data_IF_844131457452
#
_entry.id   IF_844131457452
#
_cell.length_a   1.000
_cell.length_b   1.000
_cell.length_c   1.000
_cell.angle_alpha   90.00
_cell.angle_beta   90.00
_cell.angle_gamma   90.00
#
_symmetry.space_group_name_H-M   'P 1'
#
loop_
_entity.id
_entity.type
_entity.pdbx_description
1 polymer ?
#
# COMPACT_ATOMS: atom_id res chain seq x y z
N UNK A 1 -2.58 31.17 -24.54
CA UNK A 1 -2.59 31.04 -23.22
C UNK A 1 -1.49 29.85 -23.17
N UNK A 2 -0.37 30.22 -22.65
CA UNK A 2 1.03 29.09 -22.51
C UNK A 2 0.79 28.30 -21.56
N UNK A 3 0.21 27.10 -21.72
CA UNK A 3 -0.19 25.87 -20.53
C UNK A 3 1.33 26.03 -20.28
N UNK A 4 0.97 25.92 -18.63
CA UNK A 4 2.05 25.64 -17.81
C UNK A 4 2.58 24.00 -17.77
N UNK A 5 3.93 24.00 -18.29
CA UNK A 5 3.64 22.21 -18.76
C UNK A 5 3.62 21.60 -17.13
N UNK A 6 3.16 20.17 -16.98
CA UNK A 6 3.51 19.28 -15.77
C UNK A 6 4.69 18.61 -15.96
N UNK A 7 5.81 18.78 -15.33
CA UNK A 7 7.06 18.32 -14.52
C UNK A 7 6.75 17.46 -13.64
N UNK A 8 7.51 16.14 -13.24
CA UNK A 8 7.54 15.52 -12.17
C UNK A 8 8.88 15.38 -11.70
N UNK A 9 8.73 14.97 -10.50
CA UNK A 9 9.75 15.14 -9.55
C UNK A 9 9.75 14.37 -7.98
N UNK A 10 11.06 14.08 -7.37
CA UNK A 10 10.57 13.49 -5.87
C UNK A 10 10.33 14.33 -5.14
N UNK A 11 9.18 13.29 -4.51
CA UNK A 11 8.96 14.21 -2.91
C UNK A 11 9.62 14.76 -2.36
N UNK A 12 8.71 16.12 -1.18
CA UNK A 12 9.92 16.79 -0.77
C UNK A 12 8.90 16.27 0.76
N UNK A 13 9.31 17.00 1.84
CA UNK A 13 8.49 17.20 3.63
C UNK A 13 7.27 17.76 3.01
N UNK A 14 7.51 18.76 2.31
CA UNK A 14 6.27 19.94 2.36
C UNK A 14 5.33 19.35 1.46
N UNK A 15 5.19 18.27 0.56
CA UNK A 15 3.93 17.62 -0.02
C UNK A 15 3.23 16.82 0.84
N UNK A 16 3.70 16.28 2.27
CA UNK A 16 3.35 15.65 3.24
C UNK A 16 1.70 15.84 2.89
N UNK A 17 1.25 17.28 3.18
CA UNK A 17 -0.35 17.98 3.10
C UNK A 17 -1.05 17.46 2.01
N UNK A 18 -0.33 17.15 0.81
CA UNK A 18 -1.22 17.47 -0.27
C UNK A 18 -0.99 15.89 -0.52
N UNK A 19 -0.26 14.86 -0.05
CA UNK A 19 -0.11 13.55 -0.60
C UNK A 19 -1.63 12.93 0.61
N UNK A 20 -1.55 12.99 1.53
CA UNK A 20 -2.37 13.40 2.68
C UNK A 20 -4.02 13.17 1.98
N UNK A 21 -4.11 14.52 1.28
CA UNK A 21 -5.55 14.73 0.49
C UNK A 21 -5.96 14.05 -0.31
N UNK A 22 -4.74 12.92 -0.99
CA UNK A 22 -4.79 12.04 -2.14
C UNK A 22 -5.09 10.70 -1.84
N UNK A 23 -4.16 10.44 -0.75
CA UNK A 23 -3.98 9.34 -0.08
C UNK A 23 -4.67 8.84 1.17
N UNK A 24 -5.42 9.40 1.05
CA UNK A 24 -6.38 9.51 2.84
C UNK A 24 -6.93 8.08 3.06
N UNK A 25 -7.58 7.58 2.08
CA UNK A 25 -8.55 6.04 2.23
C UNK A 25 -7.02 5.12 2.32
N UNK A 26 -6.21 5.39 1.71
CA UNK A 26 -4.82 4.28 1.68
C UNK A 26 -4.14 4.14 3.00
N UNK A 27 -3.96 5.29 3.57
CA UNK A 27 -3.89 5.42 5.00
C UNK A 27 -4.25 4.36 6.11
N UNK A 28 -3.47 3.94 7.52
CA UNK A 28 -3.95 3.38 8.15
C UNK A 28 -5.09 4.61 8.85
N UNK A 29 -6.56 3.76 9.69
CA UNK A 29 -7.41 4.34 9.74
C UNK A 29 -7.00 5.19 11.53
N UNK A 30 -5.98 6.23 11.71
CA UNK A 30 -5.82 7.20 12.61
C UNK A 30 -6.02 8.70 12.68
N UNK A 31 -5.83 9.22 13.42
CA UNK A 31 -6.23 10.69 13.20
C UNK A 31 -5.35 11.47 12.27
N UNK A 32 -5.22 12.44 11.86
CA UNK A 32 -4.86 13.40 10.73
C UNK A 32 -3.47 13.55 11.25
N UNK A 33 -3.02 13.96 12.32
CA UNK A 33 -1.53 13.96 12.60
C UNK A 33 -1.16 13.04 12.30
N UNK A 34 -1.39 11.91 13.00
CA UNK A 34 -0.33 10.51 12.91
C UNK A 34 -0.30 10.20 11.65
N UNK A 35 -1.66 10.61 10.42
CA UNK A 35 -1.34 10.21 9.29
C UNK A 35 -0.22 10.81 8.50
N UNK A 36 0.04 12.21 8.91
CA UNK A 36 0.56 13.45 8.16
C UNK A 36 2.25 12.78 8.90
N UNK A 37 2.29 12.35 9.97
CA UNK A 37 3.55 11.87 10.52
C UNK A 37 4.30 10.48 9.64
N UNK A 38 3.58 10.09 9.35
CA UNK A 38 3.47 8.75 8.46
C UNK A 38 3.84 8.69 7.49
N UNK A 39 3.48 9.90 6.70
CA UNK A 39 3.93 10.18 4.94
C UNK A 39 5.01 10.97 4.91
N UNK A 40 5.45 11.77 6.53
CA UNK A 40 6.65 12.55 6.26
C UNK A 40 7.64 11.23 6.34
N UNK A 41 6.90 10.00 7.19
CA UNK A 41 8.29 9.02 7.52
C UNK A 41 8.26 8.33 5.97
N UNK A 42 7.04 8.14 5.12
CA UNK A 42 7.26 7.34 3.69
C UNK A 42 8.27 8.65 2.89
N UNK A 43 7.63 9.52 2.90
CA UNK A 43 8.71 10.60 2.08
C UNK A 43 10.67 10.42 2.45
N UNK A 44 10.63 10.27 3.33
CA UNK A 44 11.89 9.98 4.29
C UNK A 44 12.24 8.60 3.99
N UNK A 45 11.70 7.39 3.81
CA UNK A 45 12.12 6.51 4.07
C UNK A 45 12.36 5.78 2.03
N UNK A 46 11.80 6.68 1.21
CA UNK A 46 11.57 6.67 -0.46
C UNK A 46 13.16 7.41 -0.80
N UNK A 47 13.04 8.72 0.31
CA UNK A 47 14.57 9.73 -0.26
C UNK A 47 15.73 8.89 -0.12
N UNK A 48 16.11 8.43 1.13
CA UNK A 48 17.08 7.12 1.93
C UNK A 48 17.28 5.94 0.87
N UNK A 49 16.12 5.45 0.51
CA UNK A 49 16.50 3.86 -0.53
C UNK A 49 16.85 4.14 -1.70
N UNK A 50 17.90 3.68 -2.72
CA UNK A 50 18.18 3.58 -4.20
C UNK A 50 17.35 2.61 -4.36
N UNK A 51 16.09 1.94 -3.71
CA UNK A 51 14.89 0.86 -4.44
C UNK A 51 13.20 1.81 -4.25
N UNK A 52 13.21 2.36 -3.91
CA UNK A 52 12.19 3.37 -3.60
C UNK A 52 12.14 4.68 -4.18
N UNK A 53 11.13 5.15 -4.35
CA UNK A 53 10.70 7.09 -5.19
C UNK A 53 9.54 7.29 -5.07
N UNK A 54 9.25 8.00 -4.57
CA UNK A 54 7.92 8.77 -4.28
C UNK A 54 8.39 9.99 -4.85
N UNK A 55 7.06 9.84 -6.92
CA UNK A 55 7.03 10.82 -7.20
C UNK A 55 6.06 11.77 -7.23
N UNK A 56 6.11 12.97 -7.54
CA UNK A 56 5.04 14.35 -7.34
C UNK A 56 4.78 14.81 -8.68
N UNK A 57 3.58 14.84 -9.66
CA UNK A 57 3.78 15.21 -10.26
C UNK A 57 3.18 17.28 -10.33
N UNK A 58 3.72 18.04 -10.88
CA UNK A 58 3.41 19.56 -10.54
C UNK A 58 3.05 20.40 -11.85
N UNK A 59 2.16 20.93 -11.56
CA UNK A 59 1.75 22.26 -12.69
C UNK A 59 2.39 23.58 -11.97
N UNK A 60 3.47 24.10 -12.81
CA UNK A 60 4.44 24.94 -12.02
C UNK A 60 4.91 24.23 -10.73
N UNK A 61 4.02 25.22 -9.70
CA UNK A 61 4.43 24.69 -8.35
C UNK A 61 3.22 24.26 -7.52
N UNK A 62 2.10 23.82 -8.02
CA UNK A 62 0.67 22.84 -7.75
C UNK A 62 1.01 21.55 -7.88
N UNK A 63 0.76 20.61 -6.66
CA UNK A 63 1.57 19.22 -6.58
C UNK A 63 -0.34 18.85 -7.22
N UNK A 64 -0.15 17.98 -8.34
CA UNK A 64 -0.96 17.58 -9.14
C UNK A 64 -1.81 15.75 -9.33
N UNK A 65 -0.24 15.19 -8.83
CA UNK A 65 -0.40 13.70 -8.81
C UNK A 65 0.38 13.62 -8.17
N UNK A 66 0.62 12.11 -7.60
CA UNK A 66 1.50 11.31 -6.93
C UNK A 66 1.48 9.73 -7.52
N UNK A 67 2.90 9.36 -7.11
CA UNK A 67 2.64 7.35 -7.21
C UNK A 67 4.14 7.23 -5.97
N UNK A 68 3.76 5.97 -5.61
CA UNK A 68 5.20 5.54 -4.73
C UNK A 68 5.63 4.05 -5.52
N UNK A 69 7.06 4.08 -5.66
CA UNK A 69 7.79 3.05 -6.17
C UNK A 69 8.08 2.69 -5.50
N UNK A 70 8.01 0.72 -5.27
CA UNK A 70 9.17 0.14 -4.71
C UNK A 70 9.81 -0.85 -5.93
N UNK A 71 11.51 -1.09 -6.10
CA UNK A 71 11.93 -1.94 -6.47
C UNK A 71 12.15 -3.07 -6.09
N UNK A 72 11.29 -4.11 -5.90
CA UNK A 72 11.67 -5.74 -5.23
C UNK A 72 11.16 -6.87 -5.93
N UNK A 73 10.44 -8.02 -5.60
CA UNK A 73 10.18 -9.05 -6.19
C UNK A 73 8.55 -8.89 -6.25
N UNK A 74 7.70 -9.58 -7.43
CA UNK A 74 6.37 -9.60 -7.19
C UNK A 74 5.63 -10.14 -6.27
N UNK A 75 6.25 -10.92 -5.36
CA UNK A 75 5.43 -11.18 -4.54
C UNK A 75 6.91 -12.30 -3.40
N UNK A 76 6.42 -12.50 -2.29
CA UNK A 76 7.38 -13.63 -1.45
C UNK A 76 7.06 -14.87 -2.15
N UNK A 77 6.58 -15.17 -2.91
CA UNK A 77 6.62 -16.89 -3.45
C UNK A 77 7.23 -16.33 -5.08
N UNK A 78 6.77 -15.26 -5.70
CA UNK A 78 7.59 -14.85 -6.84
C UNK A 78 8.40 -13.88 -6.90
N UNK A 79 9.67 -14.92 -6.97
CA UNK A 79 10.79 -13.69 -6.91
C UNK A 79 11.38 -13.17 -8.27
N UNK A 80 10.31 -13.24 -9.35
CA UNK A 80 10.80 -12.18 -10.44
C UNK A 80 11.00 -10.54 -10.03
N UNK A 81 11.62 -10.23 -10.54
CA UNK A 81 12.37 -8.62 -10.13
C UNK A 81 11.01 -7.90 -10.81
N UNK A 82 10.68 -7.09 -10.21
CA UNK A 82 9.40 -6.18 -10.68
C UNK A 82 9.72 -4.57 -9.34
N UNK A 83 9.22 -3.74 -10.10
CA UNK A 83 8.74 -2.35 -9.70
C UNK A 83 7.40 -2.24 -9.54
N UNK A 84 7.06 -2.28 -8.01
CA UNK A 84 5.85 -2.47 -7.68
C UNK A 84 5.63 -0.54 -8.05
N UNK A 85 4.22 -0.30 -7.97
CA UNK A 85 3.46 0.83 -8.14
C UNK A 85 2.37 0.97 -7.19
N UNK A 86 2.52 2.05 -6.14
CA UNK A 86 1.50 2.06 -5.35
C UNK A 86 0.93 3.85 -5.55
N UNK A 87 -0.59 3.30 -5.12
CA UNK A 87 -1.81 4.29 -5.04
C UNK A 87 -1.07 5.91 -6.12
N UNK A 88 -1.40 5.13 -7.76
CA UNK A 88 -1.18 6.30 -8.47
C UNK A 88 -2.66 7.20 -8.39
N UNK A 89 -1.95 8.00 -8.33
CA UNK A 89 -3.12 9.18 -7.97
C UNK A 89 -3.12 10.67 -8.94
N UNK A 90 -4.22 11.41 -10.11
CA UNK A 90 -4.44 12.39 -10.20
C UNK A 90 -5.44 12.94 -9.91
N UNK A 91 -5.36 14.52 -9.11
CA UNK A 91 -5.95 15.13 -8.92
C UNK A 91 -7.56 15.17 -9.86
N UNK A 92 -8.96 15.45 -9.80
CA UNK A 92 -9.47 14.94 -10.78
C UNK A 92 -9.82 16.45 -11.35
N UNK A 93 -9.45 17.78 -11.17
CA UNK A 93 -8.71 18.61 -12.50
C UNK A 93 -7.91 18.31 -13.67
N UNK A 94 -7.28 17.86 -13.43
CA UNK A 94 -5.72 17.59 -13.95
C UNK A 94 -5.72 15.77 -14.89
N UNK A 95 -7.04 15.45 -14.69
CA UNK A 95 -7.07 14.21 -15.22
C UNK A 95 -7.79 14.18 -16.58
N UNK A 96 -7.10 13.03 -17.86
CA UNK A 96 -7.12 12.99 -19.08
C UNK A 96 -6.04 14.39 -19.66
N UNK A 97 -5.55 14.79 -18.98
CA UNK A 97 -4.27 15.79 -19.27
C UNK A 97 -2.69 15.70 -19.62
N UNK A 98 -2.60 13.78 -19.54
CA UNK A 98 -1.58 13.11 -20.22
C UNK A 98 -0.56 12.57 -18.46
N UNK A 99 -1.23 13.55 -17.07
CA UNK A 99 -0.48 13.45 -16.43
C UNK A 99 0.00 11.96 -15.53
N UNK A 100 -1.47 11.36 -15.55
CA UNK A 100 -1.55 9.59 -15.38
C UNK A 100 0.08 8.62 -16.44
N UNK A 101 -0.27 9.23 -17.72
CA UNK A 101 0.60 8.45 -17.97
C UNK A 101 2.04 9.10 -18.26
N UNK A 102 2.57 10.07 -17.67
CA UNK A 102 3.84 11.16 -17.66
C UNK A 102 4.48 10.40 -15.98
N UNK A 103 3.60 10.04 -15.17
CA UNK A 103 3.89 9.04 -13.20
C UNK A 103 4.48 7.32 -14.08
N UNK A 104 3.32 7.05 -15.04
CA UNK A 104 3.71 5.52 -15.34
C UNK A 104 4.99 5.54 -16.01
N UNK A 105 5.25 6.16 -16.84
CA UNK A 105 6.57 6.73 -18.01
C UNK A 105 7.63 6.72 -16.73
N UNK A 106 7.72 7.56 -15.78
CA UNK A 106 8.31 7.62 -14.77
C UNK A 106 8.72 6.53 -13.89
N UNK A 107 7.47 5.76 -13.78
CA UNK A 107 7.71 4.36 -13.19
C UNK A 107 8.17 3.11 -14.16
N UNK A 108 8.22 3.37 -15.75
CA UNK A 108 8.42 2.58 -16.56
C UNK A 108 10.71 3.11 -16.04
N UNK A 109 11.24 3.96 -16.38
CA UNK A 109 12.24 4.60 -16.55
C UNK A 109 13.06 4.43 -15.17
N UNK A 110 12.10 4.05 -14.06
CA UNK A 110 12.76 3.64 -13.06
C UNK A 110 13.16 2.79 -12.96
N UNK A 111 12.20 1.33 -13.46
CA UNK A 111 13.02 0.21 -13.36
C UNK A 111 13.96 -0.13 -14.90
N UNK A 112 13.82 0.29 -15.58
CA UNK A 112 14.52 0.49 -16.43
C UNK A 112 15.80 0.57 -16.11
N UNK A 113 16.39 1.54 -15.45
CA UNK A 113 17.37 2.24 -14.83
C UNK A 113 17.94 0.75 -13.91
N UNK A 114 17.08 -0.33 -13.29
CA UNK A 114 17.36 -1.15 -12.20
C UNK A 114 17.46 -2.24 -12.95
N UNK A 115 17.30 -2.44 -14.73
CA UNK A 115 17.25 -3.81 -15.28
C UNK A 115 16.18 -4.38 -15.24
N UNK A 116 15.23 -4.00 -14.33
CA UNK A 116 13.74 -4.69 -14.08
C UNK A 116 12.85 -4.51 -15.37
N UNK A 117 12.40 -5.74 -15.83
CA UNK A 117 11.71 -5.70 -17.12
C UNK A 117 10.22 -5.78 -16.32
N UNK A 118 9.98 -5.87 -15.42
CA UNK A 118 8.63 -6.36 -14.78
C UNK A 118 7.76 -5.28 -13.76
N UNK A 119 6.58 -4.35 -13.90
CA UNK A 119 5.73 -3.52 -13.15
C UNK A 119 4.41 -4.02 -13.43
N UNK A 120 4.10 -4.51 -11.61
CA UNK A 120 3.15 -4.45 -10.62
C UNK A 120 2.57 -2.96 -10.46
N UNK A 121 1.28 -2.87 -10.49
CA UNK A 121 0.62 -1.47 -10.08
C UNK A 121 -0.52 -2.14 -9.07
N UNK A 122 -0.97 -1.02 -7.95
CA UNK A 122 -1.35 -2.01 -6.67
C UNK A 122 -2.08 -0.63 -7.20
N UNK A 123 -3.37 -0.39 -7.55
CA UNK A 123 -4.52 0.76 -7.92
C UNK A 123 -6.07 0.42 -6.67
N UNK A 124 -6.40 1.68 -6.31
CA UNK A 124 -7.72 1.18 -5.29
C UNK A 124 -8.87 -0.02 -6.23
N UNK A 125 -9.00 -0.98 -5.27
CA UNK A 125 -10.24 -1.86 -5.62
C UNK A 125 -11.67 -1.52 -6.44
N UNK A 126 -12.51 -0.26 -5.46
CA UNK A 126 -13.10 0.39 -6.00
C UNK A 126 -13.18 1.67 -7.07
N UNK A 127 -11.93 2.08 -7.60
CA UNK A 127 -11.37 2.69 -8.25
C UNK A 127 -11.47 2.40 -10.04
N UNK A 128 -12.69 2.54 -10.80
CA UNK A 128 -13.40 2.12 -12.17
C UNK A 128 -12.01 2.88 -13.10
N UNK A 129 -12.09 4.40 -13.23
CA UNK A 129 -11.30 4.54 -14.22
C UNK A 129 -9.77 4.27 -13.56
N UNK A 130 -9.25 3.97 -12.44
CA UNK A 130 -7.83 3.67 -12.03
C UNK A 130 -7.83 2.67 -12.94
N UNK A 131 -8.56 1.45 -12.46
CA UNK A 131 -7.94 0.20 -13.25
C UNK A 131 -8.29 0.38 -14.66
N UNK A 132 -9.05 1.15 -15.08
CA UNK A 132 -9.48 1.10 -16.57
C UNK A 132 -8.59 1.80 -17.32
N UNK A 133 -7.73 2.48 -16.28
CA UNK A 133 -6.38 2.78 -17.15
C UNK A 133 -5.13 2.19 -17.10
N UNK A 134 -5.21 1.76 -16.17
CA UNK A 134 -3.69 0.89 -15.58
C UNK A 134 -4.29 -0.55 -17.13
N UNK A 135 -5.61 -1.15 -17.37
CA UNK A 135 -5.62 -2.30 -18.21
C UNK A 135 -5.24 -1.67 -19.78
N UNK A 136 -5.46 -0.78 -19.78
CA UNK A 136 -5.36 0.24 -21.18
C UNK A 136 -3.79 0.25 -21.16
N UNK A 137 -2.79 0.19 -20.12
CA UNK A 137 -1.17 0.35 -20.51
C UNK A 137 -1.05 -1.02 -20.45
N UNK A 138 -1.77 -2.17 -20.95
CA UNK A 138 -1.63 -3.72 -20.41
C UNK A 138 -1.31 -4.00 -19.66
N UNK A 139 -1.55 -3.55 -18.26
CA UNK A 139 -1.69 -4.14 -16.96
C UNK A 139 -2.32 -5.41 -16.83
N UNK A 140 -2.69 -6.59 -16.77
CA UNK A 140 -3.27 -7.82 -16.62
C UNK A 140 -3.19 -7.99 -15.09
N UNK A 141 -4.71 -8.09 -14.62
CA UNK A 141 -5.22 -8.82 -13.14
C UNK A 141 -4.26 -10.17 -12.73
N UNK A 142 -3.34 -9.92 -11.58
CA UNK A 142 -2.94 -11.11 -11.55
C UNK A 142 -2.92 -11.49 -9.99
N UNK A 143 -3.26 -10.64 -8.76
CA UNK A 143 -3.87 -11.00 -8.01
C UNK A 143 -4.41 -9.73 -6.98
N UNK A 144 -5.59 -10.56 -5.93
CA UNK A 144 -6.80 -9.52 -5.50
C UNK A 144 -6.12 -9.90 -4.21
N UNK A 145 -6.12 -8.56 -3.34
CA UNK A 145 -5.71 -9.01 -1.86
C UNK A 145 -6.95 -7.93 -0.94
N UNK A 146 -7.37 -9.16 -0.40
CA UNK A 146 -8.66 -8.64 0.48
C UNK A 146 -7.80 -8.68 2.31
N UNK A 147 -8.65 -7.36 2.81
CA UNK A 147 -8.39 -6.90 3.94
C UNK A 147 -9.48 -7.09 5.08
N UNK A 148 -9.41 -7.39 6.40
CA UNK A 148 -10.32 -7.48 7.41
C UNK A 148 -9.63 -7.53 8.46
N UNK A 149 -10.55 -6.62 9.91
CA UNK A 149 -10.19 -6.67 11.15
C UNK A 149 -9.85 -8.53 11.39
N UNK A 150 -8.95 -8.61 12.03
CA UNK A 150 -8.65 -10.31 12.49
C UNK A 150 -9.57 -10.52 13.43
N UNK A 151 -10.62 -9.48 14.33
CA UNK A 151 -11.87 -9.80 15.02
C UNK A 151 -13.05 -10.47 14.43
N UNK A 152 -12.70 -9.54 13.13
CA UNK A 152 -14.00 -9.35 12.53
C UNK A 152 -13.81 -11.39 11.53
N UNK A 153 -12.71 -11.91 10.76
CA UNK A 153 -12.53 -12.83 10.74
C UNK A 153 -12.42 -14.17 11.50
N UNK A 154 -11.90 -14.02 13.21
CA UNK A 154 -12.23 -14.74 13.80
C UNK A 154 -13.70 -15.30 14.04
N UNK A 155 -14.37 -14.23 14.19
CA UNK A 155 -16.07 -14.45 14.62
C UNK A 155 -16.84 -15.21 13.70
N UNK A 156 -15.96 -14.67 12.04
CA UNK A 156 -16.78 -15.69 10.67
C UNK A 156 -16.62 -16.90 11.12
N UNK A 157 -15.26 -17.15 10.91
CA UNK A 157 -14.96 -18.49 11.55
C UNK A 157 -15.22 -19.35 12.19
N UNK A 158 -15.36 -18.40 12.86
CA UNK A 158 -15.92 -19.30 14.28
C UNK A 158 -17.29 -19.73 14.59
N UNK A 159 -18.07 -18.91 13.95
CA UNK A 159 -19.65 -19.57 12.81
C UNK A 159 -19.51 -20.44 11.53
N UNK A 160 -18.73 -20.20 10.81
CA UNK A 160 -18.76 -21.16 10.03
C UNK A 160 -18.40 -22.49 10.41
N UNK A 161 -16.92 -22.87 11.36
CA UNK A 161 -16.52 -23.97 12.13
C UNK A 161 -17.73 -24.34 12.68
N UNK A 162 -18.74 -24.08 13.48
CA UNK A 162 -20.15 -24.45 14.05
C UNK A 162 -20.85 -25.63 12.96
N UNK A 163 -20.86 -24.68 11.77
CA UNK A 163 -21.53 -25.52 10.88
C UNK A 163 -20.85 -26.79 9.79
N UNK A 164 -19.92 -27.27 10.15
CA UNK A 164 -19.13 -28.15 10.03
C UNK A 164 -19.60 -29.76 10.47
N UNK A 165 -19.92 -30.30 10.01
CA UNK A 165 -20.07 -31.84 10.23
C UNK A 165 -19.16 -32.14 11.49
N UNK A 166 -19.84 -33.46 12.25
CA UNK A 166 -19.14 -33.68 13.40
C UNK A 166 -17.97 -34.37 13.90
N UNK A 167 -17.29 -34.69 12.28
CA UNK A 167 -16.12 -35.34 12.52
C UNK A 167 -15.17 -34.63 12.04
N UNK A 168 -15.33 -33.55 11.91
CA UNK A 168 -14.35 -32.29 11.19
C UNK A 168 -14.01 -31.24 12.27
N UNK A 169 -14.90 -31.96 13.26
CA UNK A 169 -14.68 -31.05 14.87
C UNK A 169 -13.62 -31.87 15.41
N UNK A 170 -12.67 -32.28 14.97
CA UNK A 170 -11.51 -33.09 15.48
C UNK A 170 -11.55 -32.40 17.14
N UNK A 171 -11.24 -33.69 17.97
CA UNK A 171 -11.43 -33.72 19.72
C UNK A 171 -10.64 -32.28 20.26
N UNK A 172 -11.09 -31.33 19.86
CA UNK A 172 -10.19 -30.26 21.14
C UNK A 172 -10.78 -30.45 22.78
N UNK A 173 -9.64 -31.30 22.99
CA UNK A 173 -9.57 -31.71 24.85
C UNK A 173 -9.13 -30.31 25.16
N UNK A 174 -10.56 -30.15 26.50
CA UNK A 174 -10.64 -28.97 27.27
C UNK A 174 -9.16 -28.54 27.46
N UNK A 175 -8.04 -29.23 27.86
CA UNK A 175 -6.90 -29.08 28.47
C UNK A 175 -5.98 -28.04 27.46
N UNK A 176 -6.30 -27.66 26.14
CA UNK A 176 -5.58 -27.49 25.01
C UNK A 176 -5.74 -25.49 25.15
N UNK A 177 -7.08 -24.98 24.94
CA UNK A 177 -7.60 -23.78 25.32
C UNK A 177 -6.99 -23.44 26.21
N UNK A 178 -6.23 -23.80 27.62
CA UNK A 178 -5.82 -23.06 28.97
C UNK A 178 -4.45 -22.81 27.99
N UNK A 179 -3.45 -23.79 28.05
CA UNK A 179 -2.54 -23.22 27.49
C UNK A 179 -1.77 -22.07 26.75
N UNK A 180 -2.53 -21.87 25.68
CA UNK A 180 -2.38 -21.09 24.45
C UNK A 180 -2.54 -20.20 25.36
N UNK A 181 -3.71 -19.74 25.95
CA UNK A 181 -4.10 -18.25 26.91
C UNK A 181 -2.90 -18.15 27.94
N UNK A 182 -2.66 -18.90 28.45
CA UNK A 182 -1.38 -19.07 29.19
C UNK A 182 -0.48 -18.77 28.92
N UNK A 183 -0.12 -18.87 27.47
CA UNK A 183 1.71 -18.68 27.12
C UNK A 183 1.30 -17.26 26.66
N UNK A 184 0.05 -16.86 26.24
CA UNK A 184 -0.15 -15.23 25.75
C UNK A 184 -0.19 -14.54 27.07
N UNK A 185 -0.50 -14.75 28.11
CA UNK A 185 -0.47 -13.91 29.06
C UNK A 185 0.67 -14.11 30.10
N UNK A 186 1.64 -15.05 29.94
CA UNK A 186 2.98 -15.35 30.11
C UNK A 186 3.72 -14.17 29.42
N UNK A 187 3.44 -14.09 27.90
CA UNK A 187 4.62 -12.85 27.08
C UNK A 187 3.63 -11.58 27.30
N UNK A 188 2.56 -11.34 27.58
CA UNK A 188 1.84 -10.19 28.16
C UNK A 188 3.19 -9.76 29.80
N UNK A 189 2.88 -10.56 30.73
CA UNK A 189 3.75 -10.26 32.03
C UNK A 189 4.87 -10.25 31.53
N UNK A 190 6.00 -10.71 30.52
CA UNK A 190 7.05 -10.86 30.23
C UNK A 190 7.20 -8.96 29.43
N UNK A 191 6.39 -8.69 29.20
CA UNK A 191 6.62 -7.50 28.04
C UNK A 191 6.62 -6.06 28.91
N UNK A 192 5.96 -6.56 29.95
CA UNK A 192 5.66 -5.14 31.13
C UNK A 192 6.62 -4.73 31.98
N UNK A 193 7.45 -6.49 32.21
CA UNK A 193 9.14 -6.19 32.67
C UNK A 193 9.82 -5.28 32.32
N UNK A 194 10.00 -5.24 31.34
CA UNK A 194 10.79 -4.73 30.23
C UNK A 194 11.28 -3.31 30.39
N UNK A 195 9.80 -2.78 30.50
CA UNK A 195 9.55 -0.79 30.55
C UNK A 195 10.24 -0.19 31.83
N UNK A 196 10.38 -0.45 32.84
CA UNK A 196 11.00 -0.02 33.68
C UNK A 196 12.41 -0.88 34.16
N UNK A 197 13.04 0.02 33.32
CA UNK A 197 14.89 0.04 33.49
C UNK A 197 15.48 1.62 33.01
#
# INVERSE_FOLDING_TARGET
>A
MSRVPVTVREARADDALFLLGIWQDSLRMTDAQEQLGDLETIIRGADASPDQRLLVAECGTEPVGAVYLCATTFGPLNLEPTVQIFAPHVVPSFRRRGVGRMLMESAVAFAEERGVRTIAAAASAGGRDGNRFLARLGLGAQAVMRVAPTAVVRSRLTVLGRALPHHARLQRSPKQSSAVGELLAARRSQRRSHTVA
#
